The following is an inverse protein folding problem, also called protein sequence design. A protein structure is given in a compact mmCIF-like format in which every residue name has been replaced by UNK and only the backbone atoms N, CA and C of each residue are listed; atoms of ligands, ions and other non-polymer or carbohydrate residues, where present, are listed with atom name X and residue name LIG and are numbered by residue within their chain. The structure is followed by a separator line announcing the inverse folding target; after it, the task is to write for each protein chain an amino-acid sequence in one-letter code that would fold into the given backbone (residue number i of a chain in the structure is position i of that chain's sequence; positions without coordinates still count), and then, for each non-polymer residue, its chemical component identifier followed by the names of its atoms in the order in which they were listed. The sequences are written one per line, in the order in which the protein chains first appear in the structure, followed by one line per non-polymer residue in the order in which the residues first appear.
data_IF_568877580203
#
_entry.id   IF_568877580203
#
_cell.length_a   1.000
_cell.length_b   1.000
_cell.length_c   1.000
_cell.angle_alpha   90.00
_cell.angle_beta   90.00
_cell.angle_gamma   90.00
#
_symmetry.space_group_name_H-M   'P 1'
#
loop_
_entity.id
_entity.type
_entity.pdbx_description
1 polymer ?
#
# COMPACT_ATOMS: atom_id res chain seq x y z
N UNK A 1 -3.27 -2.30 6.90
CA UNK A 1 -5.06 -1.47 6.76
C UNK A 1 -4.65 -0.63 5.76
N UNK A 2 -6.16 -0.85 4.82
CA UNK A 2 -6.49 -0.02 3.52
C UNK A 2 -7.43 0.89 4.27
N UNK A 3 -7.04 2.18 3.63
CA UNK A 3 -8.24 3.59 4.07
C UNK A 3 -8.56 3.65 2.65
N UNK A 4 -9.97 4.05 2.33
CA UNK A 4 -9.99 4.73 1.12
C UNK A 4 -11.04 5.60 0.87
N UNK A 5 -10.71 7.24 -0.24
CA UNK A 5 -11.31 8.05 -0.57
C UNK A 5 -11.76 7.96 -1.56
N UNK A 6 -12.93 8.15 -1.93
CA UNK A 6 -13.59 8.02 -3.40
C UNK A 6 -13.87 9.11 -3.90
N UNK A 7 -13.05 9.63 -5.08
CA UNK A 7 -13.70 10.74 -5.54
C UNK A 7 -14.44 10.29 -7.11
N UNK A 8 -14.50 11.88 -7.54
CA UNK A 8 -15.90 11.30 -8.80
C UNK A 8 -14.90 10.53 -10.22
N UNK A 9 -13.64 11.11 -10.01
CA UNK A 9 -12.83 9.87 -11.16
C UNK A 9 -11.71 9.22 -10.86
N UNK A 10 -11.53 8.84 -9.14
CA UNK A 10 -10.21 8.54 -8.49
C UNK A 10 -10.71 8.25 -7.36
N UNK A 11 -9.55 7.35 -6.81
CA UNK A 11 -10.04 6.86 -5.35
C UNK A 11 -8.86 7.03 -5.00
N UNK A 12 -7.94 7.48 -3.67
CA UNK A 12 -7.42 7.43 -2.74
C UNK A 12 -7.20 6.28 -2.00
N UNK A 13 -5.93 5.75 -1.85
CA UNK A 13 -6.01 4.40 -1.32
C UNK A 13 -4.74 4.73 -0.02
N UNK A 14 -5.16 4.78 1.47
CA UNK A 14 -4.44 4.80 1.72
C UNK A 14 -3.35 3.84 2.93
N UNK A 15 -2.22 3.09 2.64
CA UNK A 15 -1.97 2.15 2.50
C UNK A 15 -1.31 2.61 4.53
N UNK A 16 -1.56 2.15 5.15
CA UNK A 16 -1.63 1.98 6.78
C UNK A 16 -0.82 0.76 7.82
N UNK A 17 0.32 1.28 8.55
CA UNK A 17 1.24 0.01 8.64
C UNK A 17 0.74 0.34 10.50
N UNK A 18 0.57 -0.75 11.31
CA UNK A 18 0.75 -0.74 12.77
C UNK A 18 1.71 0.31 13.54
N UNK A 19 1.95 0.60 14.43
CA UNK A 19 3.19 1.19 15.18
C UNK A 19 4.28 0.15 15.48
N UNK A 20 3.36 -0.88 15.92
CA UNK A 20 4.11 -2.44 16.70
C UNK A 20 4.81 -3.12 14.86
N UNK A 21 4.33 -2.64 13.96
CA UNK A 21 5.10 -3.40 13.02
C UNK A 21 6.96 -3.25 12.74
N UNK A 22 7.49 -4.08 12.39
CA UNK A 22 8.40 -4.72 12.87
C UNK A 22 9.59 -3.60 11.67
N UNK A 23 9.16 -3.42 10.82
CA UNK A 23 9.91 -2.69 9.34
C UNK A 23 10.14 -1.56 10.05
N UNK A 24 10.94 -0.99 9.68
CA UNK A 24 11.87 0.62 9.91
C UNK A 24 11.26 1.56 8.94
N UNK A 25 11.75 0.41 7.26
CA UNK A 25 11.16 1.18 6.52
C UNK A 25 10.54 0.46 5.45
N UNK A 26 9.75 0.65 5.17
CA UNK A 26 8.23 0.30 4.30
C UNK A 26 8.15 0.94 3.10
N UNK A 27 8.28 0.36 1.74
CA UNK A 27 7.51 1.32 0.66
C UNK A 27 6.85 0.20 0.09
N UNK A 28 5.32 1.18 -0.32
CA UNK A 28 4.47 0.67 -1.40
C UNK A 28 4.86 0.11 -2.76
N UNK A 29 4.63 -1.27 -3.26
CA UNK A 29 5.16 -1.42 -4.77
C UNK A 29 3.94 -2.22 -5.29
N UNK A 30 4.05 -1.89 -6.63
CA UNK A 30 2.63 -2.41 -7.24
C UNK A 30 2.74 -1.48 -8.94
N UNK A 31 1.64 -1.99 -9.38
CA UNK A 31 1.21 -1.20 -11.11
C UNK A 31 1.03 0.01 -10.88
N UNK A 32 0.93 0.74 -10.06
CA UNK A 32 0.61 2.81 -9.86
C UNK A 32 2.21 3.03 -9.82
N UNK A 33 3.06 2.44 -9.46
CA UNK A 33 4.78 2.76 -9.87
C UNK A 33 5.54 1.61 -10.54
N UNK A 34 5.20 1.16 -10.99
CA UNK A 34 5.89 0.02 -12.44
C UNK A 34 6.96 -0.84 -11.15
N UNK A 35 6.10 -1.32 -10.29
CA UNK A 35 6.81 -1.93 -9.20
C UNK A 35 8.23 -1.39 -9.12
N UNK A 36 8.07 0.10 -8.90
CA UNK A 36 9.64 0.24 -8.29
C UNK A 36 9.61 0.62 -7.06
N UNK A 37 10.68 -0.13 -6.44
CA UNK A 37 10.70 0.31 -4.31
C UNK A 37 11.39 1.63 -4.34
N UNK A 38 10.54 2.29 -3.27
CA UNK A 38 11.03 3.05 -2.31
C UNK A 38 10.54 5.01 -3.06
N UNK A 39 9.47 4.45 -4.62
CA UNK A 39 8.35 5.52 -5.26
C UNK A 39 7.45 5.71 -4.59
N UNK A 40 6.67 4.77 -3.46
CA UNK A 40 6.10 5.05 -2.53
C UNK A 40 6.18 4.69 -0.65
N UNK A 41 7.49 5.16 -0.35
CA UNK A 41 7.63 5.06 1.28
C UNK A 41 6.49 5.58 2.39
N UNK A 42 6.30 5.01 3.54
CA UNK A 42 5.55 4.94 4.04
C UNK A 42 6.03 6.14 5.56
N UNK A 43 5.39 7.04 5.24
CA UNK A 43 6.13 7.91 6.33
C UNK A 43 5.20 7.61 7.66
N UNK A 44 5.90 8.19 9.08
CA UNK A 44 5.49 7.73 10.00
C UNK A 44 4.30 8.99 10.72
N UNK A 45 3.13 8.85 11.02
CA UNK A 45 2.21 9.89 11.72
C UNK A 45 2.82 10.24 13.49
N UNK A 46 2.09 11.21 13.40
CA UNK A 46 2.17 11.30 14.60
C UNK A 46 1.31 10.91 15.68
N UNK A 47 0.55 9.49 15.48
CA UNK A 47 -0.29 8.44 16.09
C UNK A 47 0.80 7.21 16.29
N UNK A 48 1.89 7.25 15.60
CA UNK A 48 2.89 6.35 15.86
C UNK A 48 2.82 5.38 14.03
N UNK A 49 1.50 4.96 13.61
CA UNK A 49 1.28 4.33 12.56
C UNK A 49 2.25 5.05 11.63
N UNK A 50 2.15 4.36 10.10
CA UNK A 50 3.10 4.20 8.97
C UNK A 50 2.25 4.68 8.07
N UNK A 51 1.90 5.45 6.99
CA UNK A 51 1.32 5.53 6.19
C UNK A 51 1.53 6.35 4.68
N UNK A 52 1.55 6.16 3.52
CA UNK A 52 1.27 6.36 2.32
C UNK A 52 0.05 6.41 1.52
N UNK A 53 -0.19 7.21 0.41
CA UNK A 53 -1.82 8.04 -0.06
C UNK A 53 -1.17 8.03 -1.64
N UNK A 54 -1.79 6.90 -1.88
CA UNK A 54 -1.95 7.30 -3.81
C UNK A 54 -3.44 7.05 -4.34
N UNK A 55 -2.89 7.92 -5.36
CA UNK A 55 -4.51 8.22 -6.18
C UNK A 55 -4.46 7.28 -7.36
N UNK A 56 -5.14 6.69 -7.34
CA UNK A 56 -5.43 5.49 -8.36
C UNK A 56 -7.36 5.36 -9.59
N UNK A 57 -6.75 5.38 -10.65
CA UNK A 57 -8.17 5.41 -11.23
C UNK A 57 -9.23 4.38 -10.48
N UNK A 58 -10.35 5.11 -11.05
CA UNK A 58 -11.13 3.84 -10.81
C UNK A 58 -12.06 2.95 -11.23
N UNK A 59 -12.27 2.14 -10.86
CA UNK A 59 -13.46 0.88 -11.07
C UNK A 59 -12.11 -0.15 -11.38
N UNK A 60 -10.93 0.02 -11.39
CA UNK A 60 -9.88 -0.68 -11.89
C UNK A 60 -9.09 -1.53 -10.67
N UNK A 61 -8.19 -2.67 -10.97
CA UNK A 61 -7.86 -4.06 -9.87
C UNK A 61 -6.44 -3.48 -10.03
N UNK A 62 -5.57 -3.01 -8.84
CA UNK A 62 -4.15 -2.98 -9.20
C UNK A 62 -3.78 -4.03 -8.01
N UNK A 63 -2.80 -4.29 -8.65
CA UNK A 63 -1.72 -5.35 -7.78
C UNK A 63 -1.00 -5.20 -6.71
N UNK A 64 -0.69 -5.32 -5.68
CA UNK A 64 1.09 -3.97 -4.88
C UNK A 64 1.40 -5.33 -4.18
N UNK A 65 2.33 -4.67 -2.91
CA UNK A 65 2.97 -5.52 -2.25
C UNK A 65 3.58 -4.94 -1.24
N UNK A 66 3.92 -4.94 0.02
CA UNK A 66 4.87 -4.13 0.61
C UNK A 66 6.50 -5.01 0.67
N UNK A 67 6.89 -3.63 0.44
CA UNK A 67 8.32 -3.81 0.74
C UNK A 67 9.41 -3.39 1.93
N UNK A 68 9.62 -4.36 2.98
CA UNK A 68 10.49 -3.54 4.05
C UNK A 68 11.92 -3.78 4.20
N UNK A 69 12.32 -3.62 5.45
CA UNK A 69 13.80 -3.50 5.37
C UNK A 69 15.11 -5.05 4.90
N UNK A 70 15.77 -4.87 3.75
CA UNK A 70 16.39 -6.47 3.74
C UNK A 70 15.70 -6.73 2.56
N UNK A 71 15.29 -6.44 1.79
CA UNK A 71 14.14 -7.35 0.41
C UNK A 71 13.00 -8.13 1.18
N UNK A 72 12.45 -7.42 2.46
CA UNK A 72 11.67 -8.33 3.09
C UNK A 72 10.47 -7.92 2.31
N UNK A 73 9.38 -9.04 1.53
CA UNK A 73 8.52 -8.62 0.92
C UNK A 73 7.24 -9.35 2.15
N UNK A 74 6.44 -8.33 2.11
CA UNK A 74 5.09 -9.11 3.18
C UNK A 74 3.68 -8.50 2.37
N UNK A 75 2.21 -9.27 3.10
CA UNK A 75 1.16 -8.80 2.36
C UNK A 75 0.13 -7.79 3.12
N UNK A 76 -0.69 -7.21 2.84
CA UNK A 76 -1.64 -6.92 3.49
C UNK A 76 -3.15 -7.95 3.65
N UNK A 77 -3.30 -8.12 5.14
CA UNK A 77 -4.32 -8.33 5.47
C UNK A 77 -5.55 -8.19 5.22
N UNK A 78 -5.74 -6.45 4.96
CA UNK A 78 -7.08 -5.60 4.96
C UNK A 78 -7.30 -5.45 2.96
N UNK A 79 -6.26 -6.40 2.37
CA UNK A 79 -6.66 -6.49 0.48
C UNK A 79 -7.70 -6.71 0.43
N UNK A 80 -8.23 -6.03 -0.86
CA UNK A 80 -9.22 -6.81 -1.28
C UNK A 80 -9.33 -8.84 -1.91
N UNK A 81 -8.21 -9.15 -1.88
CA UNK A 81 -7.60 -10.46 -2.10
C UNK A 81 -6.09 -10.73 -2.34
N UNK A 82 -6.06 -11.41 -3.14
CA UNK A 82 -4.24 -12.21 -3.58
C UNK A 82 -4.73 -13.46 -3.91
N UNK A 83 -3.66 -13.20 -5.46
CA UNK A 83 -3.65 -14.29 -6.58
C UNK A 83 -2.57 -15.23 -6.18
N UNK A 84 -2.11 -15.33 -4.69
CA UNK A 84 -0.58 -16.30 -4.72
C UNK A 84 0.46 -15.43 -4.76
N UNK A 85 0.62 -14.37 -5.26
CA UNK A 85 2.13 -13.36 -5.48
C UNK A 85 1.70 -12.41 -4.66
N UNK A 86 1.03 -11.36 -5.33
CA UNK A 86 0.25 -10.00 -4.82
C UNK A 86 -0.69 -9.82 -4.41
N UNK A 87 -0.84 -8.63 -3.36
CA UNK A 87 -2.13 -8.97 -3.06
C UNK A 87 -2.78 -7.04 -3.83
N UNK A 88 -4.31 -7.39 -3.76
CA UNK A 88 -4.97 -6.49 -4.77
C UNK A 88 -5.95 -5.33 -4.22
N UNK A 89 -6.33 -4.60 -4.49
CA UNK A 89 -6.99 -3.22 -4.11
C UNK A 89 -7.72 -3.01 -5.56
N UNK A 90 -9.23 -3.02 -5.28
CA UNK A 90 -10.25 -2.34 -6.42
C UNK A 90 -10.67 -0.76 -5.95
N UNK A 91 -10.34 -0.21 -7.11
CA UNK A 91 -10.90 1.30 -6.80
C UNK A 91 -12.22 2.31 -7.14
#
# INVERSE_FOLDING_TARGET
MLERTRHKNRTEITFVLSPDHPSQEVSVVGDFNDWRPGAHPLTRRPDGTRAVTVSLPRATRFGFRYLGHGDYWFDEEGADGHDGTNNYVQT
#
